data_IF_710426726098
#
_entry.id   IF_710426726098
#
_cell.length_a   1.000
_cell.length_b   1.000
_cell.length_c   1.000
_cell.angle_alpha   90.00
_cell.angle_beta   90.00
_cell.angle_gamma   90.00
#
_symmetry.space_group_name_H-M   'P 1'
#
loop_
_entity.id
_entity.type
_entity.pdbx_description
1 polymer ?
#
# COMPACT_ATOMS: atom_id res chain seq x y z
N UNK A 1 -6.46 -18.83 4.71
CA UNK A 1 -5.53 -18.18 4.42
C UNK A 1 -4.76 -16.88 5.31
N UNK A 2 -5.90 -17.01 6.29
CA UNK A 2 -5.64 -15.90 7.70
C UNK A 2 -5.30 -16.51 8.51
N UNK A 3 -5.39 -17.81 8.66
CA UNK A 3 -4.82 -18.27 9.42
C UNK A 3 -3.24 -18.71 9.64
N UNK A 4 -3.11 -18.65 8.87
CA UNK A 4 -1.66 -18.92 8.43
C UNK A 4 -0.94 -17.59 9.14
N UNK A 5 -1.34 -16.83 8.79
CA UNK A 5 -1.23 -14.98 8.84
C UNK A 5 -1.39 -14.83 10.27
N UNK A 6 -2.21 -15.83 10.81
CA UNK A 6 -2.16 -15.49 12.50
C UNK A 6 -0.96 -16.17 13.43
N UNK A 7 -0.06 -16.99 12.86
CA UNK A 7 1.09 -17.75 13.35
C UNK A 7 1.45 -16.83 14.06
N UNK A 8 2.10 -16.69 15.37
CA UNK A 8 3.00 -15.52 15.92
C UNK A 8 4.57 -15.47 15.46
N UNK A 9 4.57 -14.68 13.95
CA UNK A 9 6.15 -14.50 13.81
C UNK A 9 6.63 -13.22 14.49
N UNK A 10 6.84 -14.09 15.93
CA UNK A 10 7.59 -13.22 16.97
C UNK A 10 9.23 -12.90 16.60
N UNK A 11 10.09 -12.00 16.45
CA UNK A 11 11.38 -11.74 16.05
C UNK A 11 12.15 -11.02 17.65
N UNK A 12 13.07 -11.17 17.95
CA UNK A 12 13.81 -10.59 19.27
C UNK A 12 14.28 -9.46 18.31
N UNK A 13 14.22 -8.10 19.27
CA UNK A 13 14.70 -7.37 18.35
C UNK A 13 15.91 -6.92 18.19
N UNK A 14 17.16 -7.92 18.65
CA UNK A 14 18.54 -8.32 18.41
C UNK A 14 18.33 -9.25 16.85
N UNK A 15 17.30 -10.03 16.44
CA UNK A 15 17.11 -10.67 15.32
C UNK A 15 16.59 -9.77 14.26
N UNK A 16 15.59 -8.64 14.37
CA UNK A 16 15.62 -7.68 13.78
C UNK A 16 16.31 -6.78 13.51
N UNK A 17 17.35 -6.28 14.09
CA UNK A 17 18.46 -4.95 13.75
C UNK A 17 19.69 -5.82 13.03
N UNK A 18 19.43 -7.09 13.30
CA UNK A 18 20.87 -7.86 12.46
C UNK A 18 20.36 -7.82 11.04
N UNK A 19 19.19 -8.31 11.10
CA UNK A 19 18.36 -8.66 9.52
C UNK A 19 17.96 -7.10 8.43
N UNK A 20 17.74 -5.84 9.57
CA UNK A 20 17.49 -4.67 9.19
C UNK A 20 18.80 -4.05 8.21
N UNK A 21 19.95 -4.01 8.48
CA UNK A 21 21.14 -3.57 8.44
C UNK A 21 21.11 -4.02 6.67
N UNK A 22 20.51 -5.23 6.40
CA UNK A 22 21.27 -5.92 5.44
C UNK A 22 19.89 -5.93 4.52
N UNK A 23 18.71 -5.65 4.63
CA UNK A 23 17.63 -5.26 3.75
C UNK A 23 17.13 -3.94 3.49
N UNK A 24 18.04 -3.07 4.35
CA UNK A 24 17.94 -1.50 4.23
C UNK A 24 18.91 -1.25 2.80
N UNK A 25 20.31 -1.43 2.81
CA UNK A 25 21.10 -1.33 2.14
C UNK A 25 20.81 -2.28 0.33
N UNK A 26 20.10 -3.61 0.65
CA UNK A 26 19.58 -4.26 -0.63
C UNK A 26 18.10 -3.37 -0.85
N UNK A 27 17.61 -2.85 -0.14
CA UNK A 27 16.36 -2.18 -0.51
C UNK A 27 16.99 -0.45 -1.23
N UNK A 28 17.79 0.09 -0.79
CA UNK A 28 18.33 1.25 -1.15
C UNK A 28 19.69 1.26 -2.36
N UNK A 29 19.96 -0.05 -2.75
CA UNK A 29 20.30 -0.15 -4.14
C UNK A 29 19.15 -0.92 -4.77
N UNK A 30 18.17 -1.31 -4.82
CA UNK A 30 17.25 -1.63 -5.54
C UNK A 30 16.15 -0.26 -6.02
N UNK A 31 16.20 0.81 -4.53
CA UNK A 31 15.98 2.13 -5.42
C UNK A 31 16.65 2.90 -6.51
N UNK A 32 18.23 2.69 -6.39
CA UNK A 32 19.44 3.44 -7.15
C UNK A 32 18.38 2.37 -8.35
N UNK A 33 18.71 1.34 -8.87
CA UNK A 33 18.91 0.81 -9.82
C UNK A 33 17.15 0.97 -10.70
N UNK A 34 16.37 1.38 -9.95
CA UNK A 34 14.80 2.01 -10.44
C UNK A 34 15.01 3.40 -11.10
N UNK A 35 15.94 3.99 -9.97
CA UNK A 35 16.10 5.48 -10.65
C UNK A 35 16.97 5.95 -11.52
N UNK A 36 17.93 4.68 -11.68
CA UNK A 36 18.79 4.79 -13.06
C UNK A 36 17.97 4.32 -14.43
N UNK A 37 17.51 3.08 -13.90
CA UNK A 37 17.17 2.90 -15.51
C UNK A 37 16.08 3.34 -16.07
N UNK A 38 15.35 4.30 -15.38
CA UNK A 38 13.96 4.83 -15.55
C UNK A 38 12.69 4.36 -16.95
N UNK A 39 12.86 2.90 -16.66
CA UNK A 39 12.08 2.13 -17.50
C UNK A 39 10.60 1.40 -16.75
N UNK A 40 10.17 1.82 -15.59
CA UNK A 40 9.40 1.42 -14.53
C UNK A 40 9.19 2.73 -13.21
N UNK A 41 8.07 2.58 -12.84
CA UNK A 41 7.50 3.48 -12.00
C UNK A 41 6.90 2.09 -10.89
N UNK A 42 7.46 2.18 -9.39
CA UNK A 42 7.12 1.18 -8.57
C UNK A 42 6.14 2.06 -7.86
N UNK A 43 5.10 1.17 -7.55
CA UNK A 43 3.88 1.24 -6.49
C UNK A 43 3.57 0.46 -5.14
N UNK A 44 3.91 1.33 -4.29
CA UNK A 44 3.90 0.40 -2.95
C UNK A 44 2.32 0.23 -2.37
N UNK A 45 1.84 -0.78 -2.19
CA UNK A 45 0.46 -0.25 -1.63
C UNK A 45 -0.25 -0.73 -0.15
N UNK A 46 0.37 -0.43 0.66
CA UNK A 46 0.41 -0.74 2.26
C UNK A 46 -1.19 -0.37 2.76
N UNK A 47 -2.23 -2.05 2.63
CA UNK A 47 -2.94 -2.28 3.58
C UNK A 47 -3.28 -3.13 4.85
N UNK A 48 -4.21 -2.88 5.30
CA UNK A 48 -4.42 -3.29 6.18
C UNK A 48 -5.88 -2.70 7.46
N UNK A 49 -5.93 -3.33 8.13
CA UNK A 49 -7.58 -2.50 9.11
C UNK A 49 -6.64 -1.49 9.94
N UNK A 50 -7.64 -0.45 10.68
CA UNK A 50 -7.36 0.46 11.19
C UNK A 50 -6.41 -0.09 12.88
N UNK A 51 -5.33 0.61 13.26
CA UNK A 51 -4.98 0.33 14.23
C UNK A 51 -3.19 -0.75 13.61
N UNK A 52 -3.40 -1.00 12.54
CA UNK A 52 -2.54 -2.35 12.58
C UNK A 52 -0.77 -1.36 12.10
N UNK A 53 -0.61 -0.17 12.37
CA UNK A 53 0.59 0.39 11.73
C UNK A 53 0.97 0.86 10.31
N UNK A 54 -0.07 0.91 9.34
CA UNK A 54 0.01 1.17 8.25
C UNK A 54 1.39 2.64 8.08
N UNK A 55 1.29 3.79 8.92
CA UNK A 55 2.00 4.84 9.12
C UNK A 55 3.33 4.83 9.45
N UNK A 56 3.50 3.74 10.38
CA UNK A 56 4.76 3.22 10.96
C UNK A 56 5.69 2.89 9.74
N UNK A 57 4.85 1.98 9.85
CA UNK A 57 5.81 1.55 8.26
C UNK A 57 6.20 2.11 6.64
N UNK A 58 5.23 3.27 6.36
CA UNK A 58 5.68 4.25 5.76
C UNK A 58 6.46 5.41 6.14
N UNK A 59 6.62 5.64 7.47
CA UNK A 59 7.70 6.34 8.23
C UNK A 59 9.01 5.61 7.78
N UNK A 60 9.34 4.13 8.74
CA UNK A 60 10.22 3.72 8.33
C UNK A 60 10.72 3.73 6.81
N UNK A 61 9.84 3.20 6.08
CA UNK A 61 10.02 3.04 3.96
C UNK A 61 11.07 5.01 3.85
N UNK A 62 10.65 5.91 4.52
CA UNK A 62 11.17 7.25 4.21
C UNK A 62 12.69 7.18 5.39
N UNK A 63 12.28 6.23 6.53
CA UNK A 63 13.63 7.01 7.20
C UNK A 63 14.90 5.53 6.42
N UNK A 64 14.51 4.49 5.44
CA UNK A 64 15.28 4.27 4.75
C UNK A 64 16.10 4.26 3.54
N UNK A 65 14.89 4.92 2.36
CA UNK A 65 14.81 4.73 1.23
C UNK A 65 15.27 6.20 1.28
N UNK A 66 16.21 6.58 -0.07
CA UNK A 66 16.41 8.38 -0.66
C UNK A 66 14.92 8.86 -1.05
N UNK A 67 14.58 9.67 -0.30
CA UNK A 67 13.44 10.68 -0.15
C UNK A 67 13.29 11.55 -1.76
N UNK A 68 14.21 11.71 -2.85
CA UNK A 68 14.48 12.35 -3.87
C UNK A 68 13.34 11.11 -5.14
N UNK A 69 13.52 9.83 -4.71
CA UNK A 69 12.91 9.09 -5.19
C UNK A 69 11.66 8.55 -4.43
N UNK A 70 11.08 9.14 -4.00
CA UNK A 70 9.85 8.65 -3.56
C UNK A 70 8.66 9.63 -2.93
N UNK A 71 7.81 9.16 -3.26
CA UNK A 71 6.46 10.41 -3.01
C UNK A 71 5.31 9.18 -2.25
N UNK A 72 4.65 9.89 -1.44
CA UNK A 72 3.29 9.84 -0.64
C UNK A 72 1.95 9.44 -1.20
N UNK A 73 1.56 8.59 -1.96
CA UNK A 73 0.04 9.00 -2.32
C UNK A 73 -1.06 8.32 -1.75
N UNK A 74 -1.54 9.71 -0.61
CA UNK A 74 -2.26 9.42 0.30
C UNK A 74 -3.95 9.56 -0.41
N UNK A 75 -4.97 8.66 -0.25
CA UNK A 75 -5.51 8.80 -1.18
C UNK A 75 -7.24 8.54 0.60
N UNK A 76 -7.86 9.78 0.24
CA UNK A 76 -8.71 9.86 0.92
C UNK A 76 -10.48 9.32 0.48
N UNK A 77 -11.25 10.21 0.72
CA UNK A 77 -12.92 10.28 0.54
C UNK A 77 -12.52 10.93 -0.99
N UNK A 78 -13.48 10.61 -2.23
CA UNK A 78 -13.12 11.52 -3.40
C UNK A 78 -13.16 12.71 -3.09
N UNK A 79 -12.97 13.58 -4.06
CA UNK A 79 -13.34 14.83 -4.45
C UNK A 79 -14.61 14.83 -4.96
N UNK A 80 -15.26 16.49 -5.62
CA UNK A 80 -16.49 16.31 -6.11
C UNK A 80 -15.65 15.98 -7.78
N UNK A 81 -14.38 16.32 -7.93
CA UNK A 81 -13.72 16.41 -9.52
C UNK A 81 -13.47 14.96 -9.49
N UNK A 82 -13.31 14.39 -8.61
CA UNK A 82 -12.92 13.12 -8.46
C UNK A 82 -13.90 11.73 -8.71
N UNK A 83 -15.00 12.33 -8.62
CA UNK A 83 -16.39 11.80 -8.52
C UNK A 83 -16.85 11.91 -9.57
N UNK A 84 -16.67 12.94 -10.28
CA UNK A 84 -16.99 13.36 -11.75
C UNK A 84 -16.73 12.62 -12.88
N UNK A 85 -15.53 11.70 -12.17
CA UNK A 85 -14.63 11.18 -13.19
C UNK A 85 -14.64 9.31 -13.49
N UNK A 86 -14.11 8.45 -13.72
CA UNK A 86 -13.70 7.50 -14.09
C UNK A 86 -13.61 7.10 -12.37
N UNK A 87 -13.66 5.79 -11.54
CA UNK A 87 -13.22 5.94 -10.51
C UNK A 87 -11.43 5.55 -10.58
N UNK A 88 -11.13 4.92 -11.38
CA UNK A 88 -9.43 4.62 -11.37
C UNK A 88 -8.78 6.22 -11.54
N UNK A 89 -9.58 6.91 -12.65
CA UNK A 89 -8.34 8.12 -12.87
C UNK A 89 -8.11 8.87 -11.90
N UNK A 90 -8.13 9.14 -10.83
CA UNK A 90 -7.24 9.04 -9.63
C UNK A 90 -6.10 8.93 -9.69
N UNK A 91 -6.32 7.81 -9.33
CA UNK A 91 -5.35 6.05 -9.06
C UNK A 91 -4.04 6.87 -10.36
N UNK A 92 -4.57 6.88 -11.79
CA UNK A 92 -3.83 7.14 -13.18
C UNK A 92 -3.00 8.92 -12.99
N UNK A 93 -4.12 9.50 -12.58
CA UNK A 93 -3.19 10.95 -12.64
C UNK A 93 -1.95 11.20 -11.34
N UNK A 94 -1.84 10.46 -10.62
CA UNK A 94 -1.22 10.08 -9.46
C UNK A 94 0.12 9.06 -9.72
N UNK A 95 0.03 8.44 -10.84
CA UNK A 95 1.10 7.58 -10.69
C UNK A 95 2.49 8.19 -11.00
N UNK A 96 3.94 7.71 -10.10
CA UNK A 96 4.49 7.86 -10.16
C UNK A 96 5.20 8.32 -11.56
N UNK A 97 6.80 8.93 -12.13
CA UNK A 97 7.45 8.75 -13.43
C UNK A 97 8.14 7.66 -12.72
N UNK A 98 8.22 7.11 -14.13
CA UNK A 98 9.28 6.24 -14.05
C UNK A 98 10.62 6.48 -13.33
N UNK A 99 10.82 5.25 -12.72
CA UNK A 99 12.26 5.48 -11.79
C UNK A 99 12.17 6.06 -10.58
N UNK A 100 10.69 6.02 -10.21
CA UNK A 100 10.40 7.19 -8.96
C UNK A 100 9.56 5.49 -8.09
N UNK A 101 9.29 5.91 -7.11
CA UNK A 101 8.54 5.38 -5.78
C UNK A 101 7.66 5.78 -5.28
N UNK A 102 6.33 5.51 -5.31
CA UNK A 102 4.81 6.00 -4.98
C UNK A 102 4.74 4.63 -3.54
N UNK A 103 4.56 5.16 -2.53
CA UNK A 103 3.82 4.69 -1.39
C UNK A 103 2.61 4.88 -0.93
N UNK A 104 1.50 4.25 -1.33
CA UNK A 104 0.11 4.59 -1.70
C UNK A 104 -0.16 4.10 0.04
N UNK A 105 -1.21 4.93 0.16
CA UNK A 105 -2.03 4.71 1.99
C UNK A 105 -3.22 5.09 1.56
N UNK A 106 -4.16 4.23 1.62
CA UNK A 106 -5.57 4.03 0.96
C UNK A 106 -6.29 3.64 0.54
N UNK A 107 -5.33 2.74 -0.21
CA UNK A 107 -5.60 2.65 -1.66
C UNK A 107 -6.93 2.06 -2.37
N UNK A 108 -7.53 1.78 -3.67
CA UNK A 108 -8.65 1.75 -3.81
C UNK A 108 -9.03 0.06 -3.40
N UNK A 109 -8.36 -0.62 -2.75
CA UNK A 109 -8.62 -2.28 -1.77
C UNK A 109 -9.04 -1.52 -0.76
N UNK A 110 -8.74 -0.32 0.05
CA UNK A 110 -8.76 0.08 1.63
C UNK A 110 -10.74 0.58 1.36
N UNK A 111 -10.91 1.20 0.32
CA UNK A 111 -11.89 1.49 -0.17
C UNK A 111 -13.54 0.55 -0.25
N UNK A 112 -12.71 -0.55 -1.43
CA UNK A 112 -14.03 -1.35 -1.62
C UNK A 112 -14.14 -2.50 -0.31
N UNK A 113 -13.49 -2.48 -0.05
CA UNK A 113 -13.52 -3.59 1.58
C UNK A 113 -14.35 -2.77 2.41
N UNK A 114 -13.21 -1.72 3.09
CA UNK A 114 -14.02 -0.96 3.54
C UNK A 114 -16.09 -0.98 3.60
N UNK A 115 -16.12 -0.65 2.07
CA UNK A 115 -17.52 -0.28 1.97
C UNK A 115 -18.21 -1.48 2.03
N UNK A 116 -17.81 -2.61 1.35
CA UNK A 116 -18.58 -3.90 1.11
C UNK A 116 -18.42 -4.53 3.01
N UNK A 117 -17.61 -4.04 3.98
CA UNK A 117 -17.55 -4.74 5.55
C UNK A 117 -18.57 -3.62 6.23
N UNK A 118 -19.06 -2.30 5.58
CA UNK A 118 -20.20 -1.58 6.31
C UNK A 118 -21.20 -1.35 5.53
N UNK A 119 -21.91 -2.46 4.92
CA UNK A 119 -22.96 -2.83 4.07
C UNK A 119 -23.45 -1.77 2.73
N UNK A 120 -22.28 -0.83 2.46
CA UNK A 120 -22.72 0.04 1.66
C UNK A 120 -22.51 -0.40 0.32
N UNK A 121 -21.83 -1.50 -0.01
CA UNK A 121 -21.63 -2.08 -1.39
C UNK A 121 -22.32 -3.19 -1.25
N UNK A 122 -23.44 -3.76 -1.96
CA UNK A 122 -23.69 -5.12 -2.05
C UNK A 122 -22.89 -5.68 -3.25
N UNK A 123 -22.98 -7.52 -2.97
CA UNK A 123 -22.27 -8.31 -3.67
C UNK A 123 -21.69 -8.26 -4.87
N UNK A 124 -23.02 -7.77 -6.04
CA UNK A 124 -22.60 -8.00 -7.49
C UNK A 124 -22.30 -6.70 -7.54
N UNK A 125 -21.93 -5.32 -7.03
CA UNK A 125 -21.47 -4.66 -7.29
C UNK A 125 -20.45 -4.42 -6.86
N UNK A 126 -19.69 -5.46 -5.34
CA UNK A 126 -18.04 -5.31 -5.12
C UNK A 126 -17.54 -6.74 -6.18
N UNK A 127 -18.35 -7.32 -6.83
CA UNK A 127 -17.66 -8.26 -7.71
C UNK A 127 -17.35 -7.90 -9.33
N UNK A 128 -18.23 -6.31 -9.62
CA UNK A 128 -17.82 -5.34 -10.75
C UNK A 128 -16.39 -4.75 -10.63
N UNK A 129 -16.75 -4.11 -9.36
CA UNK A 129 -15.66 -3.26 -8.88
C UNK A 129 -14.66 -4.03 -8.79
N UNK A 130 -14.69 -4.76 -8.10
CA UNK A 130 -13.19 -6.04 -7.73
C UNK A 130 -12.65 -5.80 -9.37
N UNK A 131 -13.00 -6.12 -10.75
CA UNK A 131 -12.90 -6.82 -11.99
C UNK A 131 -12.32 -5.64 -12.45
N UNK A 132 -13.52 -4.49 -12.40
CA UNK A 132 -12.60 -3.14 -13.03
C UNK A 132 -11.20 -2.57 -12.14
N UNK A 133 -11.29 -2.88 -10.93
CA UNK A 133 -9.70 -3.08 -10.51
C UNK A 133 -8.77 -3.51 -10.94
N UNK A 134 -9.15 -4.88 -10.98
CA UNK A 134 -8.02 -5.52 -11.75
C UNK A 134 -7.62 -5.20 -13.19
N UNK A 135 -8.81 -4.95 -13.92
CA UNK A 135 -8.18 -4.61 -15.23
C UNK A 135 -7.86 -3.03 -15.42
N UNK A 136 -7.24 -2.05 -14.58
CA UNK A 136 -7.08 -1.16 -14.19
C UNK A 136 -5.44 -1.76 -13.91
N UNK A 137 -5.09 -2.23 -12.87
CA UNK A 137 -3.86 -2.89 -12.24
C UNK A 137 -3.36 -3.69 -13.95
N UNK A 138 -3.71 -4.09 -14.35
CA UNK A 138 -3.25 -4.85 -15.30
C UNK A 138 -2.61 -3.86 -17.00
N UNK A 139 -3.98 -2.75 -16.70
CA UNK A 139 -3.25 -1.68 -17.76
C UNK A 139 -1.42 -0.71 -16.98
N UNK A 140 -1.64 -0.25 -15.92
CA UNK A 140 -0.75 -0.09 -15.23
C UNK A 140 0.55 -1.57 -15.58
N UNK A 141 0.37 -2.23 -15.22
CA UNK A 141 1.25 -3.35 -15.52
C UNK A 141 2.05 -2.86 -17.08
N UNK A 142 1.23 -3.12 -17.61
CA UNK A 142 1.06 -2.89 -19.17
C UNK A 142 2.10 -1.44 -19.37
N UNK A 143 1.87 -0.63 -18.74
CA UNK A 143 2.42 1.12 -19.07
C UNK A 143 3.99 1.42 -18.16
N UNK A 144 4.19 -0.33 -17.36
CA UNK A 144 5.44 0.18 -16.38
C UNK A 144 5.77 -0.08 -15.49
N UNK A 145 4.10 -0.39 -14.78
CA UNK A 145 4.22 0.03 -13.02
C UNK A 145 4.71 -1.69 -12.80
N UNK A 146 5.03 -1.52 -11.36
CA UNK A 146 5.80 -2.60 -10.67
C UNK A 146 4.29 -2.19 -9.62
N UNK A 147 3.17 -3.11 -9.63
CA UNK A 147 2.56 -2.81 -7.97
C UNK A 147 3.15 -3.74 -7.27
N UNK A 148 3.46 -3.40 -5.75
CA UNK A 148 3.55 -4.13 -4.38
C UNK A 148 2.20 -4.03 -3.92
N UNK A 149 1.53 -4.86 -3.42
CA UNK A 149 0.55 -5.09 -2.74
C UNK A 149 0.79 -5.89 -1.48
N UNK A 150 1.00 -5.16 -0.30
CA UNK A 150 1.09 -5.52 0.94
C UNK A 150 0.22 -5.45 1.74
N UNK A 151 -0.50 -6.50 2.64
CA UNK A 151 -1.68 -6.75 3.73
C UNK A 151 -1.26 -6.70 5.06
N UNK A 152 -1.46 -5.55 5.85
CA UNK A 152 -0.70 -6.05 6.97
C UNK A 152 -2.11 -6.39 7.84
N UNK A 153 -1.83 -7.32 8.32
CA UNK A 153 -2.96 -8.95 9.12
C UNK A 153 -2.51 -8.52 10.65
N UNK A 154 -3.52 -7.96 11.61
CA UNK A 154 -3.44 -7.90 13.20
C UNK A 154 -4.57 -8.21 14.07
N UNK A 155 -4.71 -8.92 14.73
CA UNK A 155 -6.11 -9.70 15.64
C UNK A 155 -6.50 -8.19 15.99
N UNK A 156 -8.12 -8.31 15.71
CA UNK A 156 -8.92 -7.02 16.48
C UNK A 156 -8.93 -6.74 17.99
N UNK A 157 -8.43 -7.45 18.61
CA UNK A 157 -8.30 -7.02 19.82
C UNK A 157 -6.43 -6.10 20.02
N UNK A 158 -5.94 -6.66 19.42
CA UNK A 158 -4.61 -5.71 19.51
C UNK A 158 -4.59 -4.60 18.47
N UNK A 159 -5.39 -4.34 17.58
CA UNK A 159 -5.36 -3.75 16.58
C UNK A 159 -6.14 -2.49 17.48
N UNK A 160 -7.57 -2.65 18.27
CA UNK A 160 -8.44 -1.98 18.91
C UNK A 160 -7.11 -1.50 20.03
N UNK A 161 -6.30 -2.37 20.73
CA UNK A 161 -6.01 -1.88 21.85
C UNK A 161 -4.57 -0.56 21.42
N UNK A 162 -3.60 -0.57 20.34
CA UNK A 162 -3.13 0.46 19.77
C UNK A 162 -4.05 1.27 19.40
N UNK A 163 -5.42 1.46 19.02
CA UNK A 163 -5.36 2.21 17.94
C UNK A 163 -6.35 3.58 19.27
N UNK A 164 -6.54 2.44 20.48
CA UNK A 164 -6.81 3.30 22.10
C UNK A 164 -5.51 4.29 22.38
N UNK A 165 -4.93 3.64 22.43
CA UNK A 165 -3.45 4.41 22.84
C UNK A 165 -2.83 5.56 21.71
N UNK A 166 -3.22 5.60 20.45
CA UNK A 166 -2.99 6.55 19.72
C UNK A 166 -4.55 7.67 19.69
N UNK A 167 -5.49 7.57 20.26
CA UNK A 167 -6.41 8.75 20.74
C UNK A 167 -6.48 9.60 21.93
#
# INVERSE_FOLDING_TARGET
MFESASLPHVMTKAAFEAAETQLRERLLDAQFEVADRKNAAVMVLINGSDGVGKGEIVNRLYDWLDDHFVETLSYGRPTDEERARPGAWRYWRDIPAKGRIGLVLGSWHHRLLRNRALGRLGRNAYDRALEEMIRAEEMLRHEGVYLLKIWLHMDFAEARRRLKKLR
#
